data_IF_117597937269
#
_entry.id   IF_117597937269
#
_cell.length_a   1.000
_cell.length_b   1.000
_cell.length_c   1.000
_cell.angle_alpha   90.00
_cell.angle_beta   90.00
_cell.angle_gamma   90.00
#
_symmetry.space_group_name_H-M   'P 1'
#
loop_
_entity.id
_entity.type
_entity.pdbx_description
1 polymer ?
#
# COMPACT_ATOMS: atom_id res chain seq x y z
N UNK A 1 13.27 -16.16 5.68
CA UNK A 1 14.17 -15.00 4.85
C UNK A 1 15.81 -14.77 5.34
N UNK A 2 15.56 -13.88 6.25
CA UNK A 2 16.91 -13.36 7.39
C UNK A 2 17.37 -14.48 8.20
N UNK A 3 16.64 -15.09 8.86
CA UNK A 3 17.00 -16.67 9.53
C UNK A 3 17.81 -17.56 8.95
N UNK A 4 17.29 -17.62 7.50
CA UNK A 4 17.26 -18.69 6.86
C UNK A 4 19.14 -18.54 6.33
N UNK A 5 18.86 -16.86 5.72
CA UNK A 5 20.60 -17.06 4.95
C UNK A 5 21.40 -16.41 5.97
N UNK A 6 21.12 -16.17 7.32
CA UNK A 6 22.41 -15.52 7.82
C UNK A 6 22.45 -16.92 9.23
N UNK A 7 22.00 -17.87 9.27
CA UNK A 7 21.81 -18.86 10.34
C UNK A 7 21.51 -18.49 11.62
N UNK A 8 20.81 -16.95 11.96
CA UNK A 8 20.50 -16.54 13.00
C UNK A 8 19.15 -17.10 13.35
N UNK A 9 18.98 -17.86 14.68
CA UNK A 9 17.43 -17.80 15.35
C UNK A 9 17.19 -16.82 16.04
N UNK A 10 16.79 -15.76 15.80
CA UNK A 10 16.47 -14.59 16.51
C UNK A 10 14.65 -14.81 16.63
N UNK A 11 14.35 -14.62 17.65
CA UNK A 11 12.74 -15.08 17.84
C UNK A 11 11.69 -13.69 17.30
N UNK A 12 11.08 -13.82 16.43
CA UNK A 12 10.13 -12.55 15.39
C UNK A 12 10.10 -11.43 16.44
N UNK A 13 9.84 -11.30 17.61
CA UNK A 13 9.81 -10.03 18.42
C UNK A 13 10.76 -9.35 18.46
N UNK A 14 12.17 -9.55 18.16
CA UNK A 14 13.52 -9.12 18.68
C UNK A 14 13.87 -8.36 16.85
N UNK A 15 12.86 -8.94 16.00
CA UNK A 15 13.11 -7.82 14.62
C UNK A 15 11.94 -6.61 14.64
N UNK A 16 10.55 -7.17 15.23
CA UNK A 16 9.82 -6.39 15.28
C UNK A 16 10.48 -5.00 16.43
N UNK A 17 11.39 -5.51 17.88
CA UNK A 17 11.72 -4.49 18.76
C UNK A 17 12.78 -3.63 17.61
N UNK A 18 13.47 -4.33 17.12
CA UNK A 18 14.57 -3.78 15.91
C UNK A 18 13.88 -2.19 15.07
N UNK A 19 12.96 -2.99 14.24
CA UNK A 19 11.96 -1.85 13.41
C UNK A 19 11.26 -0.89 13.90
N UNK A 20 10.52 -0.96 15.67
CA UNK A 20 10.06 -0.04 15.93
C UNK A 20 11.17 0.67 16.30
N UNK A 21 12.24 0.80 17.32
CA UNK A 21 13.61 1.52 17.41
C UNK A 21 13.39 2.31 16.23
N UNK A 22 13.91 1.60 15.13
CA UNK A 22 13.96 3.11 13.64
C UNK A 22 13.03 3.68 13.50
N UNK A 23 11.51 3.12 13.35
CA UNK A 23 10.20 3.78 13.26
C UNK A 23 10.20 4.87 14.47
N UNK A 24 10.42 4.80 15.34
CA UNK A 24 10.25 5.97 16.76
C UNK A 24 11.33 6.67 16.58
N UNK A 25 12.82 6.82 15.93
CA UNK A 25 13.49 7.89 15.85
C UNK A 25 12.45 8.81 14.07
N UNK A 26 12.55 7.79 13.59
CA UNK A 26 11.78 8.63 12.32
C UNK A 26 10.69 9.66 12.87
N UNK A 27 9.43 9.05 13.79
CA UNK A 27 8.49 9.83 14.08
C UNK A 27 8.67 10.72 15.10
N UNK A 28 10.38 11.30 15.35
CA UNK A 28 10.93 12.21 15.85
C UNK A 28 11.08 13.47 15.22
N UNK A 29 10.76 13.64 14.06
CA UNK A 29 11.16 14.22 12.55
C UNK A 29 9.91 15.59 12.69
N UNK A 30 9.99 16.40 13.41
CA UNK A 30 9.53 18.02 13.97
C UNK A 30 9.57 18.36 12.09
N UNK A 31 9.96 18.32 11.81
CA UNK A 31 10.45 19.07 10.22
C UNK A 31 9.85 18.46 8.84
N UNK A 32 8.74 18.44 8.39
CA UNK A 32 8.79 17.28 7.36
C UNK A 32 9.26 17.97 6.18
N UNK A 33 9.82 19.22 6.10
CA UNK A 33 10.47 19.76 4.77
C UNK A 33 11.72 18.82 4.45
N UNK A 34 12.12 18.43 5.48
CA UNK A 34 13.24 17.20 4.99
C UNK A 34 13.42 16.13 4.69
N UNK A 35 11.64 15.78 4.89
CA UNK A 35 11.44 14.06 4.14
C UNK A 35 11.08 14.62 2.52
N UNK A 36 10.40 15.88 2.80
CA UNK A 36 10.03 16.14 0.99
C UNK A 36 10.54 15.35 -0.37
N UNK A 37 11.70 15.36 -0.19
CA UNK A 37 12.76 15.26 -1.49
C UNK A 37 13.24 13.84 -1.25
N UNK A 38 12.37 13.09 -0.25
CA UNK A 38 13.10 11.49 0.02
C UNK A 38 11.34 10.86 -0.51
N UNK A 39 10.21 11.69 0.30
CA UNK A 39 8.93 11.25 -0.38
C UNK A 39 8.59 11.27 -1.42
N UNK A 40 9.51 12.37 -2.34
CA UNK A 40 8.92 12.49 -4.06
C UNK A 40 9.65 11.65 -4.50
N UNK A 41 11.15 11.15 -4.24
CA UNK A 41 11.35 9.49 -4.30
C UNK A 41 10.71 8.61 -4.95
N UNK A 42 10.17 7.95 -3.21
CA UNK A 42 9.71 7.27 -2.68
C UNK A 42 8.04 7.08 -3.71
N UNK A 43 7.82 8.37 -3.72
CA UNK A 43 6.93 8.47 -5.13
C UNK A 43 7.11 8.20 -6.12
N UNK A 44 7.88 8.28 -6.78
CA UNK A 44 8.39 7.90 -8.05
C UNK A 44 8.62 6.23 -7.92
N UNK A 45 9.27 5.97 -7.00
CA UNK A 45 9.17 3.82 -6.83
C UNK A 45 7.61 3.37 -6.80
N UNK A 46 7.10 4.44 -6.38
CA UNK A 46 5.70 3.78 -5.41
C UNK A 46 4.94 3.65 -7.57
N UNK A 47 5.04 5.04 -7.99
CA UNK A 47 4.51 4.24 -10.26
C UNK A 47 5.15 3.97 -10.72
N UNK A 48 6.37 3.65 -10.13
CA UNK A 48 7.27 2.50 -11.21
C UNK A 48 6.59 0.99 -10.75
N UNK A 49 6.15 0.84 -9.85
CA UNK A 49 6.12 -0.39 -9.02
C UNK A 49 4.49 -0.84 -9.47
N UNK A 50 3.34 0.56 -9.33
CA UNK A 50 2.31 -0.14 -10.36
C UNK A 50 2.28 0.03 -11.66
N UNK A 51 3.19 0.65 -12.41
CA UNK A 51 3.28 0.61 -13.77
C UNK A 51 3.68 -1.14 -14.05
N UNK A 52 4.39 -1.53 -13.39
CA UNK A 52 4.62 -3.23 -13.29
C UNK A 52 4.01 -4.09 -13.22
N UNK A 53 3.68 -3.97 -11.88
CA UNK A 53 1.71 -4.68 -11.28
C UNK A 53 0.93 -4.37 -12.49
N UNK A 54 0.29 -3.78 -13.50
CA UNK A 54 -0.52 -3.15 -14.40
C UNK A 54 0.17 -3.82 -15.41
N UNK A 55 1.43 -3.62 -15.81
CA UNK A 55 2.22 -4.26 -16.87
C UNK A 55 1.93 -6.19 -16.87
N UNK A 56 2.11 -6.59 -15.91
CA UNK A 56 2.07 -7.93 -15.76
C UNK A 56 0.56 -8.47 -15.68
N UNK A 57 0.01 -7.40 -14.97
CA UNK A 57 -1.78 -7.99 -14.72
C UNK A 57 -2.46 -8.17 -16.35
N UNK A 58 -1.88 -6.99 -16.95
CA UNK A 58 -2.23 -7.15 -18.37
C UNK A 58 -1.62 -7.81 -19.70
N UNK A 59 -0.70 -8.30 -18.99
CA UNK A 59 0.49 -9.44 -20.13
C UNK A 59 -0.17 -10.66 -19.93
N UNK A 60 -1.17 -10.71 -19.25
CA UNK A 60 -2.00 -12.22 -18.82
C UNK A 60 -3.59 -12.13 -19.28
N UNK A 61 -4.04 -13.39 -19.80
CA UNK A 61 -5.20 -13.65 -19.51
C UNK A 61 -6.14 -13.02 -18.56
N UNK A 62 -6.95 -12.19 -18.89
CA UNK A 62 -8.50 -11.73 -18.03
C UNK A 62 -9.09 -12.76 -17.83
N UNK A 63 -9.53 -13.50 -16.55
CA UNK A 63 -11.01 -14.43 -17.13
C UNK A 63 -11.84 -13.69 -15.55
N UNK A 64 -12.64 -13.26 -16.29
CA UNK A 64 -14.49 -12.93 -15.41
C UNK A 64 -14.59 -13.89 -15.35
N UNK A 65 -15.86 -14.96 -15.78
CA UNK A 65 -16.75 -15.84 -15.89
C UNK A 65 -16.50 -17.30 -14.35
N UNK A 66 -15.09 -17.54 -13.88
CA UNK A 66 -15.07 -18.27 -13.41
C UNK A 66 -15.33 -18.28 -11.41
N UNK A 67 -15.77 -16.88 -11.68
CA UNK A 67 -15.22 -16.12 -10.25
C UNK A 67 -16.17 -15.98 -9.69
N UNK A 68 -16.72 -16.08 -8.36
CA UNK A 68 -17.43 -15.42 -7.60
C UNK A 68 -17.48 -14.16 -7.53
N UNK A 69 -18.64 -13.42 -7.89
CA UNK A 69 -18.30 -11.97 -7.66
C UNK A 69 -18.77 -11.31 -6.93
N UNK A 70 -19.54 -11.67 -5.38
CA UNK A 70 -19.36 -11.62 -4.31
C UNK A 70 -17.95 -12.83 -3.50
N UNK A 71 -17.66 -12.60 -2.32
CA UNK A 71 -16.54 -13.11 -1.65
C UNK A 71 -17.66 -13.49 -0.36
N UNK A 72 -16.89 -14.83 0.51
CA UNK A 72 -18.26 -15.16 1.71
C UNK A 72 -17.82 -13.92 2.54
N UNK A 73 -19.28 -13.63 3.27
CA UNK A 73 -19.60 -13.57 4.57
C UNK A 73 -18.56 -13.39 5.16
N UNK A 74 -18.28 -14.39 5.73
CA UNK A 74 -17.15 -14.58 6.68
C UNK A 74 -15.74 -13.51 6.44
N UNK A 75 -15.29 -13.30 5.02
CA UNK A 75 -14.26 -12.49 5.07
C UNK A 75 -14.56 -10.94 4.31
N UNK A 76 -15.89 -10.79 4.37
CA UNK A 76 -16.65 -9.16 4.74
C UNK A 76 -15.73 -8.17 5.56
N UNK A 77 -15.52 -8.78 6.82
CA UNK A 77 -14.99 -7.79 7.69
C UNK A 77 -13.42 -7.51 7.22
N UNK A 78 -12.61 -9.36 7.15
CA UNK A 78 -11.28 -8.98 6.83
C UNK A 78 -11.16 -7.90 5.62
N UNK A 79 -11.39 -7.88 4.68
CA UNK A 79 -12.01 -6.57 3.38
C UNK A 79 -12.09 -5.59 3.95
N UNK A 80 -13.02 -4.78 4.47
CA UNK A 80 -12.92 -3.69 5.24
C UNK A 80 -11.74 -3.31 6.14
N UNK A 81 -11.04 -3.86 7.04
CA UNK A 81 -10.35 -4.25 7.96
C UNK A 81 -9.30 -3.36 7.20
N UNK A 82 -8.70 -4.58 6.35
CA UNK A 82 -7.86 -4.26 5.24
C UNK A 82 -7.96 -2.88 4.47
N UNK A 83 -8.89 -2.41 3.89
CA UNK A 83 -9.58 -1.39 3.26
C UNK A 83 -9.02 0.12 4.25
N UNK A 84 -9.68 -0.38 5.14
CA UNK A 84 -9.92 0.76 6.48
C UNK A 84 -8.00 1.18 6.70
N UNK A 85 -7.59 -0.06 7.26
CA UNK A 85 -5.76 -0.06 7.52
C UNK A 85 -4.89 0.79 6.11
N UNK A 86 -5.36 0.43 4.93
CA UNK A 86 -4.82 0.57 3.72
C UNK A 86 -4.82 2.60 3.84
N UNK A 87 -6.09 2.90 4.13
CA UNK A 87 -6.27 4.32 4.18
C UNK A 87 -5.63 5.03 5.48
N UNK A 88 -5.05 4.54 6.32
CA UNK A 88 -4.87 5.01 7.47
C UNK A 88 -4.09 5.98 7.52
N UNK A 89 -3.71 7.34 8.23
CA UNK A 89 -3.00 8.08 7.86
C UNK A 89 -3.03 9.63 8.69
N UNK A 90 -4.32 9.27 9.49
CA UNK A 90 -4.99 10.96 10.29
C UNK A 90 -4.06 11.04 11.12
N UNK A 91 -3.31 10.16 11.61
CA UNK A 91 -1.73 10.80 12.66
C UNK A 91 -0.67 11.77 11.60
N UNK A 92 -0.78 11.64 10.51
CA UNK A 92 -0.05 12.62 9.44
C UNK A 92 -0.18 14.04 9.12
N UNK A 93 -2.16 13.88 9.22
CA UNK A 93 -2.88 14.87 8.10
C UNK A 93 -2.69 15.90 8.82
N UNK A 94 -2.77 16.16 10.42
CA UNK A 94 -2.20 17.29 10.82
C UNK A 94 -1.02 18.15 10.48
N UNK A 95 0.00 17.53 10.61
CA UNK A 95 1.30 18.07 10.52
C UNK A 95 1.56 18.40 9.14
N UNK A 96 0.85 17.77 8.41
CA UNK A 96 0.60 17.59 6.60
C UNK A 96 -0.27 19.17 6.21
N UNK A 97 -0.97 19.40 7.16
CA UNK A 97 -1.84 20.69 7.05
C UNK A 97 -0.99 21.97 6.84
N UNK A 98 -0.07 21.70 8.67
CA UNK A 98 0.50 23.18 8.74
C UNK A 98 1.47 23.12 8.26
N UNK A 99 2.27 21.92 7.38
CA UNK A 99 3.68 22.57 6.57
C UNK A 99 2.67 22.82 5.25
N UNK A 100 1.64 23.22 4.62
CA UNK A 100 1.01 23.54 3.65
C UNK A 100 0.92 25.28 3.69
N UNK A 101 1.10 25.71 2.40
CA UNK A 101 0.90 27.15 2.09
C UNK A 101 -0.36 27.62 2.26
N UNK A 102 -1.09 27.01 2.13
CA UNK A 102 -2.33 27.46 2.09
C UNK A 102 -3.05 26.16 2.90
N UNK A 103 -2.82 25.98 4.18
CA UNK A 103 -3.99 25.34 5.07
C UNK A 103 -5.44 25.13 4.69
N UNK A 104 -6.17 26.17 4.91
CA UNK A 104 -7.57 26.37 4.34
C UNK A 104 -8.11 25.44 3.13
N UNK A 105 -6.86 25.21 2.16
CA UNK A 105 -7.73 24.52 0.80
C UNK A 105 -7.62 23.05 1.17
N UNK A 106 -6.54 22.64 2.30
CA UNK A 106 -6.20 20.96 2.56
C UNK A 106 -7.82 20.39 2.56
N UNK A 107 -8.71 20.53 3.40
CA UNK A 107 -10.34 19.90 3.94
C UNK A 107 -11.19 20.82 2.61
N UNK A 108 -11.08 21.85 2.68
CA UNK A 108 -11.57 22.52 1.64
C UNK A 108 -12.69 21.97 0.03
N UNK A 109 -13.58 22.19 -0.86
CA UNK A 109 -13.71 21.56 -1.82
C UNK A 109 -13.26 22.33 -3.18
N UNK A 110 -12.65 21.92 -3.62
CA UNK A 110 -12.01 20.58 -3.94
C UNK A 110 -10.81 20.46 -3.26
N UNK A 111 -10.80 19.84 -2.41
CA UNK A 111 -9.54 19.69 -0.62
C UNK A 111 -8.61 18.46 -1.80
N UNK A 112 -7.08 19.06 -1.35
CA UNK A 112 -5.95 18.60 -1.72
C UNK A 112 -5.98 16.94 -0.86
N UNK A 113 -6.76 17.19 0.56
CA UNK A 113 -7.25 15.55 1.01
C UNK A 113 -8.11 14.51 0.17
N UNK A 114 -9.01 15.42 -0.13
CA UNK A 114 -10.15 14.52 -1.04
C UNK A 114 -10.06 14.11 -2.20
N UNK A 115 -9.01 14.95 -2.99
CA UNK A 115 -8.45 14.85 -4.71
C UNK A 115 -7.90 13.51 -4.18
N UNK A 116 -6.54 13.58 -3.25
CA UNK A 116 -5.63 12.90 -2.97
C UNK A 116 -6.22 11.30 -2.95
N UNK A 117 -7.13 11.09 -1.88
CA UNK A 117 -7.54 9.95 -1.33
C UNK A 117 -8.49 9.26 -2.39
N UNK A 118 -9.14 9.95 -3.29
CA UNK A 118 -10.18 9.50 -4.32
C UNK A 118 -9.01 8.96 -5.64
N UNK A 119 -8.05 9.44 -6.06
CA UNK A 119 -6.85 8.88 -6.55
C UNK A 119 -6.21 7.29 -6.35
N UNK A 120 -6.04 7.94 -5.11
CA UNK A 120 -5.76 6.76 -4.30
C UNK A 120 -6.41 5.10 -3.88
N UNK A 121 -7.88 5.63 -3.91
CA UNK A 121 -9.00 4.69 -3.77
C UNK A 121 -9.52 3.82 -4.86
N UNK A 122 -9.30 5.18 -6.47
CA UNK A 122 -9.64 4.57 -7.54
C UNK A 122 -8.20 3.53 -7.68
N UNK A 123 -6.79 3.98 -7.88
CA UNK A 123 -5.97 3.00 -7.95
C UNK A 123 -6.00 1.39 -7.31
N UNK A 124 -6.36 1.82 -5.95
CA UNK A 124 -6.72 0.22 -5.25
C UNK A 124 -7.67 -0.49 -5.57
N UNK A 125 -8.71 0.49 -6.21
CA UNK A 125 -9.90 -0.37 -7.00
C UNK A 125 -9.18 -1.33 -7.61
N UNK A 126 -9.20 -0.85 -9.04
CA UNK A 126 -8.66 -1.14 -10.13
C UNK A 126 -7.32 -2.08 -10.10
N UNK A 127 -6.68 -1.96 -8.97
CA UNK A 127 -5.44 -3.27 -9.50
C UNK A 127 -6.01 -4.04 -7.90
N UNK A 128 -6.79 -4.09 -7.46
CA UNK A 128 -7.63 -5.13 -6.70
C UNK A 128 -8.42 -6.11 -7.59
N UNK A 129 -9.37 -5.37 -8.19
CA UNK A 129 -10.39 -5.79 -9.62
C UNK A 129 -9.12 -6.72 -10.45
N UNK A 130 -8.50 -6.06 -10.90
CA UNK A 130 -7.76 -6.84 -12.20
C UNK A 130 -6.52 -7.95 -11.51
N UNK A 131 -5.81 -7.68 -10.55
CA UNK A 131 -5.55 -8.87 -9.82
C UNK A 131 -6.69 -9.93 -9.48
N UNK A 132 -7.72 -9.81 -8.83
CA UNK A 132 -8.53 -10.69 -8.60
C UNK A 132 -8.89 -11.61 -9.73
N UNK A 133 -9.47 -10.70 -11.18
CA UNK A 133 -9.47 -11.31 -12.65
C UNK A 133 -8.44 -12.25 -13.06
N UNK A 134 -7.22 -11.67 -12.32
CA UNK A 134 -6.45 -12.53 -13.13
C UNK A 134 -5.89 -13.67 -12.66
N UNK A 135 -6.02 -13.44 -10.75
CA UNK A 135 -4.83 -14.43 -9.92
C UNK A 135 -6.67 -15.47 -9.77
N UNK A 136 -7.40 -14.94 -9.37
CA UNK A 136 -8.32 -15.42 -8.49
C UNK A 136 -8.42 -15.68 -7.32
N UNK A 137 -9.15 -17.07 -7.22
CA UNK A 137 -8.54 -17.59 -5.54
C UNK A 137 -7.21 -18.25 -4.77
N UNK A 138 -6.42 -17.90 -6.34
CA UNK A 138 -4.84 -18.08 -5.97
C UNK A 138 -4.06 -16.89 -5.51
N UNK A 139 -4.62 -15.58 -5.28
CA UNK A 139 -4.11 -14.54 -4.95
C UNK A 139 -3.41 -14.20 -3.64
N UNK A 140 -2.07 -14.09 -3.32
CA UNK A 140 -1.52 -14.00 -2.32
C UNK A 140 -1.98 -12.75 -1.52
N UNK A 141 -1.84 -12.73 0.12
CA UNK A 141 -1.85 -11.19 0.48
C UNK A 141 -1.36 -10.22 -0.05
N UNK A 142 -0.18 -10.05 -1.03
CA UNK A 142 0.29 -8.85 -1.48
C UNK A 142 0.20 -9.66 -2.82
N UNK A 143 -0.17 -8.26 -4.09
CA UNK A 143 -0.03 -8.63 -5.41
C UNK A 143 1.10 -8.89 -6.04
N UNK A 144 2.42 -7.92 -5.51
CA UNK A 144 3.48 -8.29 -5.61
C UNK A 144 4.13 -9.50 -5.72
N UNK A 145 3.46 -10.45 -4.04
CA UNK A 145 3.92 -11.67 -3.93
C UNK A 145 3.49 -12.68 -5.24
N UNK A 146 2.47 -12.24 -5.91
CA UNK A 146 1.62 -12.81 -7.38
C UNK A 146 2.75 -12.78 -8.55
N UNK A 147 3.93 -11.94 -8.52
CA UNK A 147 4.16 -11.06 -9.97
C UNK A 147 5.47 -12.29 -9.77
N UNK A 148 5.27 -14.08 -9.30
CA UNK A 148 6.54 -14.45 -9.27
C UNK A 148 7.35 -14.65 -10.92
N UNK A 149 8.53 -14.24 -10.60
CA UNK A 149 9.89 -14.64 -12.12
C UNK A 149 9.39 -16.27 -12.41
N UNK A 150 9.52 -16.47 -13.50
CA UNK A 150 9.01 -18.39 -14.02
C UNK A 150 9.61 -19.08 -13.48
N UNK A 151 8.87 -20.35 -12.58
CA UNK A 151 9.51 -21.64 -12.97
C UNK A 151 8.94 -22.19 -14.28
N UNK A 152 10.19 -22.17 -14.98
CA UNK A 152 10.26 -23.01 -16.25
C UNK A 152 10.35 -24.43 -15.64
#
# INVERSE_FOLDING_TARGET
VINYDTGLEWKLSAYIGFTVIGCLFIGQIRNLKWLVPFSAMANVFILITFGIVLYYLFSGTLVFSDKPLIGEIKQIPLFFSTVIFAMEGIGSVMPVENAMKKPQQFLGCPGVLNISMSIVVVLYAVIGFLGYARYGDVVKGSITLNLQYGEV
#
